data_IF_412261477693
#
_entry.id   IF_412261477693
#
_cell.length_a   1.000
_cell.length_b   1.000
_cell.length_c   1.000
_cell.angle_alpha   90.00
_cell.angle_beta   90.00
_cell.angle_gamma   90.00
#
_symmetry.space_group_name_H-M   'P 1'
#
loop_
_entity.id
_entity.type
_entity.pdbx_description
1 polymer ?
#
# COMPACT_ATOMS: atom_id res chain seq x y z
N UNK A 1 -5.63 0.78 28.93
CA UNK A 1 -5.74 0.64 27.46
C UNK A 1 -6.79 0.21 26.90
N UNK A 2 -7.58 0.53 25.95
CA UNK A 2 -8.62 -0.08 25.13
C UNK A 2 -7.76 -1.81 24.56
N UNK A 3 -8.67 -2.78 24.58
CA UNK A 3 -8.61 -4.38 23.63
C UNK A 3 -8.40 -4.40 22.46
N UNK A 4 -8.26 -5.11 22.11
CA UNK A 4 -7.90 -4.98 20.54
C UNK A 4 -9.33 -5.84 20.26
N UNK A 5 -9.86 -5.49 19.02
CA UNK A 5 -11.36 -6.07 18.58
C UNK A 5 -10.85 -7.63 17.46
N UNK A 6 -12.06 -7.62 17.13
CA UNK A 6 -12.09 -9.31 16.56
C UNK A 6 -12.57 -8.92 15.07
N UNK A 7 -11.82 -8.91 14.36
CA UNK A 7 -12.41 -8.84 12.62
C UNK A 7 -12.59 -10.32 11.72
N UNK A 8 -14.24 -10.29 11.46
CA UNK A 8 -14.61 -11.53 10.83
C UNK A 8 -13.52 -11.85 9.45
N UNK A 9 -14.05 -13.05 9.60
CA UNK A 9 -12.76 -13.37 8.18
C UNK A 9 -13.70 -13.83 7.07
N UNK A 10 -14.67 -13.18 6.91
CA UNK A 10 -15.83 -13.21 5.84
C UNK A 10 -15.00 -13.05 4.07
N UNK A 11 -14.55 -13.58 3.30
CA UNK A 11 -13.54 -12.61 2.25
C UNK A 11 -13.52 -11.65 1.19
N UNK A 12 -15.15 -10.72 1.37
CA UNK A 12 -15.66 -9.85 0.92
C UNK A 12 -14.98 -8.56 1.88
N UNK A 13 -14.70 -8.46 2.86
CA UNK A 13 -14.52 -7.93 4.36
C UNK A 13 -12.92 -7.90 4.31
N UNK A 14 -12.29 -9.30 4.08
CA UNK A 14 -11.23 -9.54 3.98
C UNK A 14 -10.18 -8.81 2.91
N UNK A 15 -10.78 -8.79 1.41
CA UNK A 15 -10.59 -7.92 0.64
C UNK A 15 -10.64 -6.60 0.66
N UNK A 16 -11.43 -5.77 1.33
CA UNK A 16 -11.72 -4.78 1.67
C UNK A 16 -10.39 -4.33 2.39
N UNK A 17 -10.23 -4.90 3.44
CA UNK A 17 -9.18 -4.98 4.84
C UNK A 17 -7.74 -4.79 3.63
N UNK A 18 -7.61 -5.61 2.70
CA UNK A 18 -6.26 -6.07 2.07
C UNK A 18 -5.91 -4.27 1.10
N UNK A 19 -6.62 -4.07 0.84
CA UNK A 19 -6.56 -2.44 0.36
C UNK A 19 -6.77 -1.49 1.27
N UNK A 20 -7.23 -1.10 2.28
CA UNK A 20 -7.08 -0.15 3.28
C UNK A 20 -6.20 -0.30 4.06
N UNK A 21 -5.77 -1.29 4.42
CA UNK A 21 -4.78 -1.56 5.20
C UNK A 21 -3.11 -1.32 4.19
N UNK A 22 -3.09 -1.69 2.76
CA UNK A 22 -2.16 -1.31 1.93
C UNK A 22 -1.98 0.06 1.86
N UNK A 23 -3.49 0.85 1.66
CA UNK A 23 -3.25 2.19 1.64
C UNK A 23 -2.81 2.77 3.42
N UNK A 24 -3.14 2.62 3.87
CA UNK A 24 -3.17 2.96 5.52
C UNK A 24 -1.58 2.99 5.93
N UNK A 25 -0.98 1.81 5.70
CA UNK A 25 0.43 1.49 5.90
C UNK A 25 1.24 2.11 5.26
N UNK A 26 1.09 2.31 4.01
CA UNK A 26 2.21 3.24 3.25
C UNK A 26 1.73 4.51 3.44
N UNK A 27 0.39 5.18 3.53
CA UNK A 27 0.22 6.00 4.32
C UNK A 27 1.14 6.60 5.49
N UNK A 28 1.47 5.48 6.44
CA UNK A 28 2.39 6.02 7.72
C UNK A 28 4.03 6.34 6.87
N UNK A 29 4.07 5.37 6.28
CA UNK A 29 5.91 4.92 5.91
C UNK A 29 5.99 6.23 5.11
N UNK A 30 4.81 7.08 4.22
CA UNK A 30 5.27 8.42 3.60
C UNK A 30 5.01 9.58 4.85
N UNK A 31 4.25 9.10 5.73
CA UNK A 31 4.09 10.41 6.93
C UNK A 31 5.78 10.28 7.65
N UNK A 32 6.48 9.78 8.03
CA UNK A 32 7.68 9.41 8.47
C UNK A 32 8.71 10.01 7.26
N UNK A 33 8.45 11.09 6.50
CA UNK A 33 9.38 11.82 5.49
C UNK A 33 9.54 13.41 6.04
N UNK A 34 8.29 13.73 6.81
CA UNK A 34 7.62 15.16 6.76
C UNK A 34 8.89 15.85 7.85
N UNK A 35 9.41 16.56 7.56
CA UNK A 35 10.82 17.67 8.29
C UNK A 35 11.71 17.04 7.69
N UNK A 36 11.95 15.35 6.82
CA UNK A 36 13.36 14.52 6.48
C UNK A 36 13.76 14.50 5.27
N UNK A 37 12.44 15.25 4.53
CA UNK A 37 12.85 14.65 2.84
C UNK A 37 14.37 15.99 2.66
N UNK A 38 14.39 15.24 1.33
CA UNK A 38 16.08 16.00 0.65
C UNK A 38 16.17 17.49 0.66
N UNK A 39 14.71 17.65 -0.02
CA UNK A 39 14.47 19.42 -0.36
C UNK A 39 12.72 19.06 0.11
N UNK A 40 12.90 20.92 0.31
CA UNK A 40 11.36 21.23 1.03
C UNK A 40 10.11 20.59 -0.26
N UNK A 41 10.40 20.60 -1.35
CA UNK A 41 9.42 20.39 -2.37
C UNK A 41 8.73 18.78 -2.40
N UNK A 42 10.20 17.88 -2.20
CA UNK A 42 9.42 16.68 -1.95
C UNK A 42 9.14 16.36 -0.23
N UNK A 43 9.32 16.75 0.48
CA UNK A 43 8.90 17.34 2.00
C UNK A 43 7.45 17.12 1.71
N UNK A 44 6.97 18.19 1.44
CA UNK A 44 5.31 18.53 0.65
C UNK A 44 4.92 17.58 0.38
N UNK A 45 5.07 16.86 -1.21
CA UNK A 45 4.88 15.81 -2.23
C UNK A 45 4.36 14.56 -1.35
N UNK A 46 5.73 14.32 -0.41
CA UNK A 46 5.57 12.90 0.43
C UNK A 46 4.06 13.02 1.24
N UNK A 47 4.18 14.14 2.18
CA UNK A 47 3.35 14.36 2.71
C UNK A 47 1.88 14.45 2.56
N UNK A 48 2.13 15.06 1.30
CA UNK A 48 0.19 15.09 0.25
C UNK A 48 0.59 13.77 0.17
N UNK A 49 0.87 12.62 -0.77
CA UNK A 49 0.66 11.50 -0.68
C UNK A 49 0.30 11.07 0.23
N UNK A 50 0.80 10.97 1.81
CA UNK A 50 0.47 10.63 2.64
C UNK A 50 -1.37 10.50 2.83
N UNK A 51 -1.38 11.74 2.68
CA UNK A 51 -2.48 12.20 3.27
C UNK A 51 -3.74 11.84 2.46
N UNK A 52 -3.54 11.66 0.79
CA UNK A 52 -4.39 10.86 -0.06
C UNK A 52 -4.49 9.57 0.54
N UNK A 53 -3.28 8.83 0.81
CA UNK A 53 -3.45 7.41 0.91
C UNK A 53 -4.34 7.03 2.56
N UNK A 54 -4.49 8.09 3.03
CA UNK A 54 -5.25 7.68 4.76
C UNK A 54 -6.44 8.20 4.45
N UNK A 55 -6.65 9.32 3.42
CA UNK A 55 -7.94 9.07 3.14
C UNK A 55 -8.16 8.12 1.62
N UNK A 56 -7.83 7.86 1.29
CA UNK A 56 -8.50 6.39 0.47
C UNK A 56 -9.08 5.36 1.45
N UNK A 57 -7.52 5.06 2.54
CA UNK A 57 -7.92 4.09 3.24
C UNK A 57 -9.07 4.03 4.21
N UNK A 58 -9.33 5.67 4.93
CA UNK A 58 -10.68 6.04 5.62
C UNK A 58 -11.33 5.41 4.54
N UNK A 59 -11.90 5.90 3.27
CA UNK A 59 -13.00 5.67 2.60
C UNK A 59 -13.15 3.77 2.68
N UNK A 60 -12.14 3.42 2.34
CA UNK A 60 -12.07 1.55 2.20
C UNK A 60 -12.53 0.82 3.53
N UNK A 61 -12.02 1.39 4.47
CA UNK A 61 -12.16 1.19 5.78
C UNK A 61 -13.39 1.63 6.24
N UNK A 62 -14.15 2.57 6.66
CA UNK A 62 -15.84 2.65 6.52
C UNK A 62 -16.46 1.79 6.34
N UNK A 63 -15.92 1.57 5.14
CA UNK A 63 -16.91 0.86 3.71
C UNK A 63 -16.94 -1.13 4.24
N UNK A 64 -15.78 -1.16 4.83
CA UNK A 64 -15.48 -2.60 5.59
C UNK A 64 -16.19 -2.66 6.85
N UNK A 65 -15.57 -1.75 7.46
CA UNK A 65 -16.34 -1.40 9.08
C UNK A 65 -18.30 -1.90 8.73
N UNK A 66 -19.20 -1.15 7.87
CA UNK A 66 -20.12 -1.76 7.36
C UNK A 66 -20.37 -2.66 7.30
N UNK A 67 -20.06 -3.61 6.83
CA UNK A 67 -20.29 -4.71 6.19
C UNK A 67 -19.46 -5.65 7.73
N UNK A 68 -19.12 -5.01 9.04
CA UNK A 68 -18.73 -5.87 9.73
C UNK A 68 -20.36 -6.28 10.67
N UNK A 69 -20.23 -7.57 11.41
CA UNK A 69 -21.84 -7.26 11.89
C UNK A 69 -21.60 -6.54 13.74
N UNK A 70 -20.12 -6.12 13.56
CA UNK A 70 -20.01 -5.39 14.92
C UNK A 70 -20.12 -3.67 14.51
N UNK A 71 -20.32 -3.39 13.27
CA UNK A 71 -20.48 -1.93 12.92
C UNK A 71 -19.64 -0.89 13.52
N UNK A 72 -18.16 -1.28 12.53
CA UNK A 72 -17.12 -0.93 13.00
C UNK A 72 -17.06 0.30 12.34
N UNK A 73 -16.30 1.46 12.91
CA UNK A 73 -15.88 2.40 12.25
C UNK A 73 -14.42 2.64 11.53
N UNK A 74 -13.98 3.84 10.50
CA UNK A 74 -12.77 3.64 10.10
C UNK A 74 -11.37 3.49 11.23
N UNK A 75 -11.55 4.08 12.54
CA UNK A 75 -10.65 4.37 13.53
C UNK A 75 -10.71 3.25 14.17
N UNK A 76 -11.41 2.52 14.46
CA UNK A 76 -11.55 0.95 15.35
C UNK A 76 -10.83 -0.23 14.40
N UNK A 77 -11.25 0.43 13.11
CA UNK A 77 -10.25 -0.58 12.35
C UNK A 77 -8.77 -0.46 12.04
N UNK A 78 -8.86 1.04 12.03
CA UNK A 78 -7.09 1.50 11.70
C UNK A 78 -6.42 1.21 12.96
N UNK A 79 -6.77 1.52 14.54
CA UNK A 79 -6.57 1.33 15.48
C UNK A 79 -6.58 0.43 16.85
N UNK A 80 -7.21 -0.35 16.67
CA UNK A 80 -7.64 -1.56 17.21
C UNK A 80 -7.85 -2.80 16.93
N UNK A 81 -7.36 -2.84 15.67
CA UNK A 81 -6.63 -4.64 15.68
C UNK A 81 -5.01 -4.64 16.15
N UNK A 82 -4.87 -6.12 16.27
CA UNK A 82 -3.60 -6.73 16.55
C UNK A 82 -2.50 -6.57 15.17
N UNK A 83 -1.44 -6.87 15.10
CA UNK A 83 -1.04 -6.84 14.31
C UNK A 83 -0.69 -8.06 13.42
N UNK A 84 -1.39 -9.14 13.34
CA UNK A 84 -1.94 -10.28 12.66
C UNK A 84 -3.38 -9.92 11.51
N UNK A 85 -3.80 -9.34 11.88
CA UNK A 85 -5.72 -8.41 12.08
C UNK A 85 -5.27 -7.61 10.90
N UNK A 86 -4.18 -6.81 10.63
CA UNK A 86 -3.55 -6.66 8.97
C UNK A 86 -3.16 -7.29 8.01
N UNK A 87 -3.69 -6.67 6.81
CA UNK A 87 -3.78 -7.55 5.79
C UNK A 87 -2.94 -7.08 4.70
N UNK A 88 -2.04 -6.02 4.95
CA UNK A 88 -1.53 -5.45 3.96
C UNK A 88 -0.04 -6.10 3.62
N UNK A 89 0.14 -6.03 1.79
CA UNK A 89 1.13 -6.73 1.34
C UNK A 89 2.37 -6.23 2.35
N UNK A 90 3.31 -7.01 1.87
CA UNK A 90 4.66 -7.32 2.91
C UNK A 90 5.58 -5.61 2.85
N UNK A 91 5.41 -5.54 1.37
CA UNK A 91 6.22 -4.61 0.76
C UNK A 91 5.89 -2.86 1.37
N UNK A 92 4.84 -2.65 1.33
CA UNK A 92 4.25 -0.93 1.96
C UNK A 92 4.59 -0.95 4.26
N UNK A 93 4.83 -2.19 4.49
CA UNK A 93 5.15 -1.90 6.16
C UNK A 93 6.68 -1.98 5.79
N UNK A 94 7.78 -2.51 4.88
CA UNK A 94 9.27 -2.16 5.21
C UNK A 94 9.31 -0.37 5.55
N UNK A 95 10.52 -1.26 6.21
CA UNK A 95 11.34 0.26 6.67
C UNK A 95 11.09 1.67 5.93
N UNK A 96 11.65 2.92 6.27
CA UNK A 96 11.16 4.38 5.01
C UNK A 96 12.98 4.02 4.73
N UNK A 97 14.06 3.26 4.89
CA UNK A 97 14.88 3.63 4.31
C UNK A 97 15.29 4.81 3.84
N UNK A 98 16.35 4.74 2.73
CA UNK A 98 16.45 5.95 1.82
C UNK A 98 15.51 6.90 1.22
N UNK A 99 16.22 7.73 0.11
CA UNK A 99 15.00 8.33 -0.15
C UNK A 99 15.04 7.55 -1.90
N UNK A 100 16.29 7.05 -2.13
CA UNK A 100 16.06 6.08 -3.71
C UNK A 100 15.02 4.68 -3.15
N UNK A 101 15.31 4.20 -2.08
CA UNK A 101 14.22 3.39 -1.32
C UNK A 101 12.72 3.34 -1.72
N UNK A 102 12.30 4.47 -1.03
CA UNK A 102 10.66 5.28 -0.94
C UNK A 102 10.43 5.47 -2.29
N UNK A 103 11.03 6.17 -3.20
CA UNK A 103 10.45 6.74 -4.34
C UNK A 103 10.50 5.28 -5.51
N UNK A 104 11.48 4.79 -4.78
CA UNK A 104 11.08 3.44 -5.58
C UNK A 104 10.40 2.17 -5.04
N UNK A 105 9.95 1.85 -3.96
CA UNK A 105 8.94 1.63 -3.38
C UNK A 105 7.41 2.04 -3.74
N UNK A 106 7.74 3.52 -4.01
CA UNK A 106 5.97 4.20 -4.31
C UNK A 106 5.80 4.01 -5.55
N UNK A 107 6.83 4.23 -6.77
CA UNK A 107 6.63 3.77 -8.14
C UNK A 107 6.55 2.34 -8.12
N UNK A 108 6.56 1.00 -7.80
CA UNK A 108 6.22 -0.29 -7.52
C UNK A 108 4.63 -0.08 -7.02
N UNK A 109 4.30 0.62 -5.74
CA UNK A 109 3.26 0.14 -5.46
C UNK A 109 1.74 0.80 -6.00
N UNK A 110 2.00 2.22 -5.88
CA UNK A 110 1.48 3.12 -7.05
C UNK A 110 0.92 2.80 -7.91
N UNK A 111 2.16 1.73 -8.95
CA UNK A 111 1.65 1.78 -9.97
C UNK A 111 0.35 0.56 -10.13
N UNK A 112 0.87 -0.41 -8.90
CA UNK A 112 -0.32 -1.70 -8.70
C UNK A 112 -1.31 -1.06 -7.95
N UNK A 113 -1.75 0.15 -6.79
CA UNK A 113 -2.76 0.54 -6.78
C UNK A 113 -3.61 1.09 -8.06
N UNK A 114 -2.76 1.86 -9.11
CA UNK A 114 -3.11 2.41 -10.20
C UNK A 114 -4.14 1.68 -10.95
N UNK A 115 -3.43 0.44 -11.26
CA UNK A 115 -4.09 -0.70 -11.79
C UNK A 115 -5.55 -1.16 -11.31
N UNK A 116 -5.12 -1.49 -9.76
CA UNK A 116 -6.43 -2.04 -8.67
C UNK A 116 -7.49 -1.01 -9.07
N UNK A 117 -7.15 0.43 -8.67
CA UNK A 117 -8.61 1.43 -8.86
C UNK A 117 -8.82 1.30 -10.51
N UNK A 118 -8.21 1.39 -11.41
CA UNK A 118 -8.35 1.13 -12.73
C UNK A 118 -9.97 0.14 -12.76
N UNK A 119 -9.33 -1.22 -12.00
CA UNK A 119 -10.46 -2.36 -12.13
C UNK A 119 -11.83 -2.54 -11.57
N UNK A 120 -11.30 -1.56 -10.05
CA UNK A 120 -12.61 -1.49 -9.16
C UNK A 120 -13.68 -0.42 -9.79
N UNK A 121 -13.26 0.59 -10.24
CA UNK A 121 -14.37 1.08 -10.77
C UNK A 121 -15.29 0.44 -11.58
N UNK A 122 -15.49 -0.70 -11.98
CA UNK A 122 -16.04 -1.70 -12.74
C UNK A 122 -17.11 -2.66 -11.79
N UNK A 123 -16.16 -2.40 -10.67
CA UNK A 123 -17.00 -3.23 -9.05
C UNK A 123 -18.34 -3.19 -9.11
N UNK A 124 -18.96 -4.61 -8.50
CA UNK A 124 -20.47 -4.99 -8.15
C UNK A 124 -20.89 -4.11 -7.45
N UNK A 125 -20.06 -3.47 -6.40
CA UNK A 125 -19.96 -2.75 -4.87
C UNK A 125 -20.22 -1.28 -5.73
N UNK A 126 -20.97 -0.35 -5.30
CA UNK A 126 -21.55 0.80 -5.63
C UNK A 126 -20.74 1.78 -5.48
N UNK A 127 -20.45 1.34 -3.86
CA UNK A 127 -19.23 2.71 -3.19
C UNK A 127 -18.22 2.38 -3.33
N UNK A 128 -17.62 0.87 -3.49
CA UNK A 128 -16.22 0.78 -3.84
C UNK A 128 -16.09 1.17 -5.03
N UNK A 129 -17.00 1.10 -6.10
CA UNK A 129 -16.68 2.09 -7.48
C UNK A 129 -16.52 3.74 -7.46
N UNK A 130 -17.29 4.12 -6.33
CA UNK A 130 -16.69 5.66 -6.38
C UNK A 130 -15.81 6.13 -5.67
N UNK A 131 -15.27 5.06 -4.55
CA UNK A 131 -13.82 5.52 -4.09
C UNK A 131 -13.03 5.46 -4.97
N UNK A 132 -13.10 4.49 -5.86
CA UNK A 132 -12.52 3.87 -6.64
C UNK A 132 -11.70 4.52 -7.78
N UNK A 133 -12.76 5.40 -8.18
CA UNK A 133 -13.00 6.90 -9.33
C UNK A 133 -12.13 7.82 -8.95
N UNK A 134 -12.10 8.61 -7.13
CA UNK A 134 -11.49 9.11 -7.07
C UNK A 134 -9.97 8.92 -6.29
N UNK A 135 -10.12 7.97 -5.97
CA UNK A 135 -8.10 7.01 -5.54
C UNK A 135 -7.19 7.28 -6.99
N UNK A 136 -8.06 6.60 -8.30
CA UNK A 136 -7.47 6.13 -9.06
C UNK A 136 -6.77 8.04 -9.99
N UNK A 137 -6.87 8.98 -9.76
CA UNK A 137 -6.47 10.22 -10.39
C UNK A 137 -5.19 10.79 -9.03
N UNK A 138 -5.40 10.17 -7.84
CA UNK A 138 -4.47 10.33 -7.05
C UNK A 138 -3.45 9.58 -7.22
N UNK A 139 -3.32 8.08 -7.15
CA UNK A 139 -2.78 6.55 -7.55
C UNK A 139 -2.05 7.19 -8.88
N UNK A 140 -2.38 7.51 -10.27
CA UNK A 140 -1.78 8.13 -11.18
C UNK A 140 -0.59 9.35 -10.92
N UNK A 141 -1.18 10.02 -9.86
CA UNK A 141 -0.14 11.44 -9.59
C UNK A 141 0.73 10.64 -8.96
N UNK A 142 0.61 9.91 -7.41
CA UNK A 142 1.69 9.19 -7.41
C UNK A 142 2.65 8.38 -8.07
N UNK A 143 1.97 7.76 -9.17
CA UNK A 143 3.06 6.80 -9.73
C UNK A 143 3.84 8.09 -10.79
N UNK A 144 3.03 8.78 -11.41
CA UNK A 144 4.10 9.96 -12.05
C UNK A 144 5.22 10.49 -11.12
N UNK A 145 4.98 11.33 -10.22
CA UNK A 145 5.79 11.46 -9.05
C UNK A 145 7.13 10.70 -8.81
N UNK A 146 6.59 9.36 -8.48
CA UNK A 146 7.76 8.33 -8.02
C UNK A 146 8.79 7.53 -9.52
N UNK A 147 7.76 7.91 -10.52
CA UNK A 147 8.58 6.93 -11.71
C UNK A 147 9.60 8.45 -12.66
N UNK A 148 9.34 9.66 -11.96
CA UNK A 148 10.34 10.44 -12.40
C UNK A 148 11.37 10.72 -11.75
N UNK A 149 10.97 10.35 -10.20
CA UNK A 149 12.36 10.35 -9.52
C UNK A 149 13.32 8.52 -9.76
N UNK A 150 12.34 7.69 -10.20
CA UNK A 150 13.25 6.35 -10.32
C UNK A 150 14.21 6.97 -11.53
N UNK A 151 13.74 7.61 -12.60
CA UNK A 151 14.36 8.20 -14.01
C UNK A 151 15.46 9.31 -13.68
N UNK A 152 15.43 9.87 -12.62
CA UNK A 152 16.26 11.19 -12.21
C UNK A 152 17.38 10.55 -11.11
N UNK A 153 17.59 9.81 -10.44
CA UNK A 153 18.20 8.53 -9.53
C UNK A 153 18.87 7.68 -10.34
N UNK A 154 18.56 6.73 -11.60
CA UNK A 154 19.16 5.90 -12.07
C UNK A 154 19.82 6.78 -13.62
N UNK A 155 19.62 8.11 -14.00
CA UNK A 155 20.27 8.52 -15.05
C UNK A 155 20.93 9.72 -14.44
N UNK A 156 21.42 9.80 -12.93
CA UNK A 156 21.73 10.78 -12.02
C UNK A 156 23.09 10.36 -11.78
N UNK A 157 24.16 10.71 -10.65
CA UNK A 157 25.44 10.20 -10.15
C UNK A 157 25.43 8.53 -10.24
N UNK A 158 26.20 8.51 -10.00
CA UNK A 158 26.94 7.22 -9.62
C UNK A 158 26.52 6.28 -7.96
N UNK A 159 26.63 7.53 -7.27
CA UNK A 159 25.97 7.04 -6.04
C UNK A 159 24.13 6.91 -5.78
N UNK A 160 24.09 7.88 -6.46
CA UNK A 160 22.29 8.02 -7.16
C UNK A 160 21.76 6.31 -7.49
N UNK A 161 23.01 5.49 -8.19
CA UNK A 161 22.36 4.88 -9.51
C UNK A 161 22.32 3.50 -8.34
N UNK A 162 23.61 3.75 -7.42
CA UNK A 162 23.82 2.10 -6.85
C UNK A 162 22.97 2.30 -5.78
N UNK A 163 22.45 3.37 -5.00
CA UNK A 163 21.88 3.60 -4.09
C UNK A 163 19.72 2.80 -4.64
N UNK A 164 19.43 3.59 -5.94
CA UNK A 164 18.32 2.69 -6.47
C UNK A 164 18.78 1.10 -7.23
N UNK A 165 19.63 1.09 -7.49
CA UNK A 165 19.96 -0.63 -7.94
C UNK A 165 19.87 -1.18 -6.41
N UNK A 166 20.42 -1.26 -5.32
CA UNK A 166 20.43 -1.56 -4.22
C UNK A 166 19.11 -1.46 -3.50
N UNK A 167 18.05 -0.39 -3.80
CA UNK A 167 16.73 -0.39 -3.88
C UNK A 167 15.63 -1.83 -4.45
N UNK A 168 16.55 -1.69 -5.31
CA UNK A 168 15.54 -2.39 -6.69
C UNK A 168 15.79 -4.03 -6.05
N UNK A 169 16.75 -4.96 -5.86
CA UNK A 169 17.29 -5.37 -5.75
C UNK A 169 16.51 -6.61 -4.53
N UNK A 170 16.42 -5.38 -3.36
CA UNK A 170 15.92 -5.61 -2.09
C UNK A 170 14.23 -5.39 -2.27
N UNK A 171 13.45 -4.86 -3.09
CA UNK A 171 12.37 -4.52 -2.86
C UNK A 171 11.83 -5.32 -3.78
N UNK A 172 12.09 -5.90 -4.76
CA UNK A 172 11.81 -7.16 -6.10
C UNK A 172 11.57 -7.88 -4.94
N UNK A 173 12.09 -8.56 -4.39
CA UNK A 173 11.78 -9.96 -3.80
C UNK A 173 10.19 -9.76 -2.85
N UNK A 174 9.68 -8.71 -2.52
CA UNK A 174 8.59 -8.56 -1.85
C UNK A 174 7.43 -8.44 -3.38
N UNK A 175 7.35 -8.26 -4.37
CA UNK A 175 6.46 -7.88 -5.40
C UNK A 175 6.03 -8.94 -5.56
N UNK A 176 6.06 -10.48 -5.87
CA UNK A 176 5.06 -11.30 -5.79
C UNK A 176 4.12 -11.55 -5.14
N UNK A 177 3.98 -11.18 -4.41
CA UNK A 177 2.81 -10.94 -3.08
C UNK A 177 1.68 -10.02 -3.64
N UNK A 178 1.81 -9.31 -4.49
CA UNK A 178 0.88 -7.83 -4.75
C UNK A 178 0.46 -9.20 -5.77
N UNK A 179 0.49 -10.42 -6.30
CA UNK A 179 0.21 -11.39 -7.41
C UNK A 179 0.16 -12.44 -7.32
N UNK A 180 -0.22 -13.06 -5.78
CA UNK A 180 -0.66 -14.29 -5.07
C UNK A 180 -2.17 -13.97 -4.71
N UNK A 181 -2.53 -15.10 -5.37
CA UNK A 181 -4.10 -15.15 -5.40
C UNK A 181 -4.09 -16.31 -4.22
N UNK A 182 -5.73 -16.46 -3.69
CA UNK A 182 -6.20 -17.07 -2.86
C UNK A 182 -7.15 -17.01 -2.69
N UNK A 183 -8.17 -17.74 -1.57
CA UNK A 183 -9.55 -17.48 -1.38
C UNK A 183 -9.88 -16.43 -1.59
N UNK A 184 -9.69 -15.21 -1.11
CA UNK A 184 -9.95 -14.10 -0.73
C UNK A 184 -10.41 -13.66 -2.20
N UNK A 185 -8.96 -14.02 -2.93
CA UNK A 185 -8.68 -13.04 -4.44
C UNK A 185 -9.87 -13.85 -5.02
N UNK A 186 -9.66 -15.03 -4.97
CA UNK A 186 -10.84 -15.97 -5.95
C UNK A 186 -12.25 -15.66 -5.93
N UNK A 187 -12.78 -15.21 -4.29
CA UNK A 187 -13.78 -14.90 -4.22
C UNK A 187 -14.28 -13.48 -4.72
N UNK A 188 -13.51 -12.30 -4.12
CA UNK A 188 -13.53 -11.05 -4.95
C UNK A 188 -13.97 -10.96 -6.15
N UNK A 189 -13.18 -11.93 -7.04
CA UNK A 189 -13.36 -12.11 -8.43
C UNK A 189 -14.91 -12.82 -8.87
N UNK A 190 -14.95 -13.76 -8.30
CA UNK A 190 -16.38 -14.36 -8.27
C UNK A 190 -17.32 -13.70 -8.30
N UNK A 191 -17.68 -12.66 -7.05
CA UNK A 191 -18.39 -12.28 -6.78
C UNK A 191 -18.63 -10.79 -7.58
N UNK A 192 -17.49 -10.79 -8.61
CA UNK A 192 -17.89 -9.26 -9.32
C UNK A 192 -16.97 -7.81 -8.72
N UNK A 193 -16.74 -8.07 -7.18
CA UNK A 193 -16.51 -6.94 -6.43
C UNK A 193 -14.84 -6.77 -6.76
N UNK A 194 -14.06 -7.22 -7.06
CA UNK A 194 -12.79 -6.97 -7.40
C UNK A 194 -12.16 -7.76 -8.37
N UNK A 195 -10.90 -7.43 -9.03
CA UNK A 195 -10.06 -8.42 -9.83
C UNK A 195 -9.24 -9.53 -9.01
N UNK A 196 -8.79 -10.83 -9.72
CA UNK A 196 -7.46 -11.49 -8.40
C UNK A 196 -6.12 -10.90 -9.04
N UNK A 197 -5.30 -10.45 -7.89
CA UNK A 197 -4.13 -10.26 -7.98
C UNK A 197 -3.11 -10.20 -9.01
N UNK A 198 -3.68 -11.71 -9.53
CA UNK A 198 -2.52 -11.83 -10.72
C UNK A 198 -2.99 -11.38 -11.97
N UNK A 199 -4.14 -10.71 -12.06
CA UNK A 199 -4.44 -10.21 -13.32
C UNK A 199 -3.99 -8.96 -13.69
N UNK A 200 -3.34 -8.32 -12.73
CA UNK A 200 -2.78 -7.41 -12.34
C UNK A 200 -1.37 -7.59 -12.84
N UNK A 201 -0.93 -8.30 -12.74
CA UNK A 201 0.83 -8.83 -13.01
C UNK A 201 1.48 -8.20 -14.02
N UNK A 202 0.89 -8.79 -15.60
CA UNK A 202 1.08 -8.43 -16.98
C UNK A 202 1.45 -6.98 -17.12
N UNK A 203 -0.11 -6.13 -16.64
CA UNK A 203 0.05 -4.47 -16.97
C UNK A 203 1.20 -4.20 -16.12
N UNK A 204 1.10 -4.68 -14.73
CA UNK A 204 2.19 -4.15 -13.95
C UNK A 204 3.72 -3.98 -14.52
N UNK A 205 3.61 -5.49 -14.86
CA UNK A 205 5.35 -5.58 -15.11
C UNK A 205 5.45 -5.15 -16.60
N UNK A 206 4.47 -4.61 -17.39
CA UNK A 206 4.73 -4.17 -18.94
C UNK A 206 5.29 -2.10 -18.01
N UNK A 207 4.50 -2.13 -16.83
CA UNK A 207 4.97 -0.37 -16.77
C UNK A 207 5.63 -0.64 -16.19
N UNK A 208 6.23 -1.15 -15.33
CA UNK A 208 7.68 -1.31 -14.38
C UNK A 208 8.68 -1.68 -15.65
N UNK A 209 8.85 -2.21 -16.58
CA UNK A 209 9.53 -2.31 -17.50
C UNK A 209 10.11 -0.86 -18.49
N UNK A 210 9.10 0.09 -18.80
CA UNK A 210 8.96 1.17 -19.52
C UNK A 210 9.81 1.74 -17.63
N UNK A 211 9.12 2.84 -16.91
CA UNK A 211 10.00 3.30 -15.84
C UNK A 211 11.31 2.92 -15.67
N UNK A 212 11.44 1.22 -15.33
CA UNK A 212 12.96 0.86 -15.08
C UNK A 212 14.14 0.78 -16.35
N UNK A 213 13.29 0.70 -17.62
CA UNK A 213 14.10 0.81 -18.42
C UNK A 213 14.31 2.55 -18.75
N UNK A 214 13.83 3.21 -18.78
CA UNK A 214 13.81 4.97 -18.67
C UNK A 214 14.95 4.84 -17.61
N UNK A 215 15.27 4.39 -16.90
CA UNK A 215 15.95 4.74 -15.58
C UNK A 215 17.21 4.28 -16.05
N UNK A 216 17.34 3.78 -16.98
CA UNK A 216 18.86 2.77 -17.47
C UNK A 216 18.75 1.42 -16.55
N UNK A 217 17.55 1.03 -15.67
CA UNK A 217 17.79 -0.41 -15.04
C UNK A 217 17.24 -1.88 -15.48
N UNK A 218 17.55 -2.66 -15.70
CA UNK A 218 17.52 -4.03 -15.73
C UNK A 218 15.95 -4.31 -14.81
N UNK A 219 14.53 -4.58 -15.52
CA UNK A 219 13.56 -5.64 -14.73
C UNK A 219 13.98 -7.12 -14.31
N UNK A 220 14.55 -6.64 -12.53
CA UNK A 220 14.69 -8.31 -11.96
C UNK A 220 14.23 -9.62 -12.66
N UNK A 221 14.91 -10.80 -12.51
CA UNK A 221 14.48 -11.87 -12.81
C UNK A 221 13.16 -12.31 -11.17
N UNK A 222 12.78 -13.07 -11.77
CA UNK A 222 11.64 -13.78 -11.15
C UNK A 222 12.44 -14.66 -9.56
N UNK A 223 11.47 -14.22 -8.32
CA UNK A 223 12.50 -14.96 -7.14
C UNK A 223 11.55 -15.76 -6.56
N UNK A 224 11.86 -16.87 -5.90
CA UNK A 224 11.67 -17.68 -5.34
C UNK A 224 10.83 -17.43 -3.94
N UNK A 225 11.45 -16.27 -3.52
CA UNK A 225 10.70 -15.53 -1.91
C UNK A 225 9.74 -15.09 -2.14
N UNK A 226 8.69 -15.31 -0.94
CA UNK A 226 7.53 -15.00 -1.23
C UNK A 226 7.59 -14.57 0.41
N UNK A 227 6.84 -13.43 0.62
CA UNK A 227 6.34 -12.98 1.69
C UNK A 227 4.66 -13.07 1.74
N UNK A 228 3.79 -13.04 2.99
CA UNK A 228 3.07 -13.10 3.24
C UNK A 228 2.14 -12.42 4.06
N UNK A 229 2.71 -10.39 3.92
CA UNK A 229 1.55 -9.80 4.96
C UNK A 229 -0.11 -9.96 4.79
N UNK A 230 -0.52 -10.53 3.39
CA UNK A 230 -1.71 -10.06 2.79
C UNK A 230 -2.48 -11.09 3.93
N UNK A 231 -1.98 -12.15 4.53
CA UNK A 231 -1.81 -13.31 5.45
C UNK A 231 -2.07 -13.33 7.05
N UNK A 232 -1.76 -11.75 7.06
CA UNK A 232 -1.47 -11.31 8.63
C UNK A 232 -0.18 -12.41 8.96
N UNK A 233 1.00 -12.04 8.06
CA UNK A 233 2.37 -12.47 8.39
C UNK A 233 3.84 -11.87 8.10
N UNK A 234 3.60 -10.55 9.46
CA UNK A 234 3.95 -9.54 8.88
C UNK A 234 5.80 -9.68 9.28
N UNK A 235 6.81 -8.53 8.32
CA UNK A 235 7.62 -8.50 8.90
C UNK A 235 7.72 -7.90 10.70
N UNK A 236 9.27 -7.57 10.78
CA UNK A 236 9.61 -6.87 12.17
C UNK A 236 9.07 -5.62 12.49
N UNK A 237 9.05 -4.69 10.74
CA UNK A 237 8.87 -3.39 11.21
C UNK A 237 7.41 -2.82 11.23
N UNK A 238 5.83 -4.05 11.19
CA UNK A 238 4.82 -3.59 11.25
C UNK A 238 4.48 -3.47 12.80
N UNK A 239 5.35 -4.00 13.50
CA UNK A 239 4.92 -3.93 15.15
C UNK A 239 5.46 -2.51 15.50
N UNK A 240 6.83 -1.63 14.86
CA UNK A 240 7.36 -0.82 15.15
C UNK A 240 5.85 0.30 14.91
N UNK A 241 5.37 0.12 13.48
CA UNK A 241 4.39 1.26 12.50
C UNK A 241 3.11 1.04 13.50
N UNK A 242 2.62 0.07 13.99
CA UNK A 242 1.59 -0.17 15.04
C UNK A 242 1.55 0.57 16.06
N UNK A 243 3.11 0.43 16.87
CA UNK A 243 3.23 0.81 18.36
C UNK A 243 3.39 2.33 18.29
N UNK A 244 3.90 2.99 17.40
CA UNK A 244 3.53 4.58 16.54
C UNK A 244 2.13 4.56 16.80
N UNK A 245 1.48 4.22 15.49
CA UNK A 245 -0.05 4.53 14.97
C UNK A 245 -0.68 4.68 16.06
N UNK A 246 -0.94 3.34 16.87
CA UNK A 246 -2.17 3.20 18.05
C UNK A 246 -1.90 3.58 19.20
N UNK A 247 -0.92 4.02 19.89
CA UNK A 247 -0.10 4.91 20.72
C UNK A 247 -1.65 5.40 21.42
N UNK A 248 -1.74 7.18 20.92
CA UNK A 248 -2.65 7.46 21.30
C UNK A 248 -4.15 6.56 21.51
N UNK A 249 -4.63 6.46 20.50
CA UNK A 249 -5.79 5.61 20.66
C UNK A 249 -5.94 4.64 21.40
N UNK A 250 -5.00 3.87 22.22
CA UNK A 250 -5.10 2.79 22.71
C UNK A 250 -5.38 3.23 24.38
N UNK A 251 -4.37 3.67 24.65
CA UNK A 251 -3.85 4.84 26.12
C UNK A 251 -5.13 5.64 25.99
N UNK A 252 -5.71 6.49 25.41
CA UNK A 252 -6.11 7.59 25.83
C UNK A 252 -7.70 7.13 24.78
N UNK A 253 -8.61 6.46 25.23
CA UNK A 253 -9.94 5.95 24.56
C UNK A 253 -11.19 6.96 25.03
N UNK A 254 -11.31 7.17 23.78
CA UNK A 254 -12.33 8.38 24.02
C UNK A 254 -11.84 9.88 23.44
N UNK A 255 -10.27 9.90 23.60
CA UNK A 255 -10.13 10.74 23.10
C UNK A 255 -10.20 12.02 21.53
N UNK A 256 -10.81 13.35 22.01
CA UNK A 256 -10.88 13.60 20.74
C UNK A 256 -9.40 14.86 20.57
N UNK A 257 -8.91 14.63 19.29
CA UNK A 257 -7.69 15.41 18.86
C UNK A 257 -8.62 16.47 17.74
#
# INVERSE_FOLDING_TARGET
>A
MQGSIQVPTDPKLQYLLRIGDACLILGQRLGEWCGHAPIVEEDIALSNMALDLIGQARGVLTLAGEQCPQDYDEDQLAFLRDERDYLNPTIVELERGDFAFTVLRNAMVATWLKLLWERLRDSSDAELAAIAGKALKEARYHQQHAADWVVRLGDGTEESRQRIEAALARLWLYTPELFDDDAVDAAARASGLGPAGSELREPWLAEMREILGEAGLALPKDTAFRSSGKRGVHSEHMGYILAEMQHLQRAYPGGAW
#
